data_IF_467947524724
#
_entry.id   IF_467947524724
#
_cell.length_a   1.000
_cell.length_b   1.000
_cell.length_c   1.000
_cell.angle_alpha   90.00
_cell.angle_beta   90.00
_cell.angle_gamma   90.00
#
_symmetry.space_group_name_H-M   'P 1'
#
loop_
_entity.id
_entity.type
_entity.pdbx_description
1 polymer ?
#
# COMPACT_ATOMS: atom_id res chain seq x y z
N UNK A 1 -3.24 -19.74 -24.48
CA UNK A 1 -3.38 -21.03 -22.89
C UNK A 1 -2.19 -21.12 -22.72
N UNK A 2 -2.37 -20.58 -21.13
CA UNK A 2 -0.75 -20.45 -20.28
C UNK A 2 -1.18 -22.40 -19.62
N UNK A 3 -0.45 -23.40 -20.25
CA UNK A 3 0.15 -24.09 -19.47
C UNK A 3 1.10 -24.12 -18.17
N UNK A 4 0.93 -23.46 -17.96
CA UNK A 4 1.58 -23.16 -16.34
C UNK A 4 1.40 -23.86 -15.37
N UNK A 5 2.02 -24.47 -14.44
CA UNK A 5 1.44 -25.89 -13.57
C UNK A 5 0.94 -24.66 -12.15
N UNK A 6 -0.05 -25.54 -11.44
CA UNK A 6 -0.74 -24.86 -10.45
C UNK A 6 0.86 -24.66 -9.40
N UNK A 7 1.27 -23.42 -9.16
CA UNK A 7 1.92 -23.37 -8.25
C UNK A 7 1.04 -23.49 -6.72
N UNK A 8 1.92 -24.71 -6.04
CA UNK A 8 1.59 -25.25 -4.84
C UNK A 8 1.51 -23.99 -3.91
N UNK A 9 0.55 -23.37 -3.07
CA UNK A 9 -0.15 -23.03 -2.37
C UNK A 9 1.23 -22.67 -0.93
N UNK A 10 1.14 -24.01 -0.64
CA UNK A 10 2.53 -24.34 0.69
C UNK A 10 3.75 -23.80 0.07
N UNK A 11 4.01 -23.60 -1.16
CA UNK A 11 5.37 -23.07 -1.78
C UNK A 11 5.65 -21.60 -1.48
N UNK A 12 4.26 -20.85 -2.11
CA UNK A 12 4.08 -19.27 -1.76
C UNK A 12 4.22 -19.40 -0.51
N UNK A 13 3.25 -19.64 0.37
CA UNK A 13 3.19 -19.44 1.89
C UNK A 13 4.81 -19.55 2.39
N UNK A 14 5.34 -20.62 2.30
CA UNK A 14 6.73 -21.00 2.70
C UNK A 14 7.66 -19.88 2.25
N UNK A 15 7.60 -19.27 0.97
CA UNK A 15 8.63 -18.65 0.69
C UNK A 15 8.08 -16.70 0.99
N UNK A 16 6.92 -16.78 1.53
CA UNK A 16 6.53 -15.35 1.96
C UNK A 16 7.07 -15.61 3.31
N UNK A 17 7.19 -16.38 4.26
CA UNK A 17 7.29 -16.86 5.48
C UNK A 17 8.97 -16.11 5.86
N UNK A 18 9.68 -16.65 4.79
CA UNK A 18 11.28 -16.63 4.59
C UNK A 18 11.55 -14.78 4.73
N UNK A 19 10.63 -14.50 3.30
CA UNK A 19 10.69 -13.08 3.02
C UNK A 19 10.80 -11.94 4.77
N UNK A 20 9.57 -12.68 5.84
CA UNK A 20 9.22 -12.20 6.73
C UNK A 20 10.29 -12.34 7.32
N UNK A 21 11.01 -13.53 8.09
CA UNK A 21 12.02 -13.75 8.20
C UNK A 21 13.78 -13.20 8.11
N UNK A 22 13.29 -13.14 6.60
CA UNK A 22 15.13 -12.42 6.44
C UNK A 22 14.89 -10.82 6.74
N UNK A 23 13.76 -10.33 6.41
CA UNK A 23 13.30 -8.85 7.13
C UNK A 23 13.89 -8.54 8.75
N UNK A 24 13.02 -9.44 9.38
CA UNK A 24 13.19 -9.43 10.48
C UNK A 24 14.40 -9.55 11.20
N UNK A 25 15.88 -10.12 10.70
CA UNK A 25 16.83 -10.13 10.79
C UNK A 25 17.49 -8.91 11.32
N UNK A 26 17.11 -7.79 10.57
CA UNK A 26 17.06 -6.46 10.64
C UNK A 26 16.68 -4.90 10.89
N UNK A 27 15.25 -5.48 10.56
CA UNK A 27 14.40 -5.02 11.27
C UNK A 27 13.55 -5.40 12.90
N UNK A 28 13.67 -4.55 13.93
CA UNK A 28 13.22 -5.29 15.18
C UNK A 28 12.36 -4.50 15.78
N UNK A 29 11.19 -5.17 16.38
CA UNK A 29 9.94 -4.99 16.86
C UNK A 29 9.12 -4.13 15.84
N UNK A 30 8.92 -4.60 14.81
CA UNK A 30 8.13 -3.57 13.44
C UNK A 30 7.48 -5.13 13.00
N UNK A 31 7.38 -6.29 13.61
CA UNK A 31 6.52 -7.68 12.83
C UNK A 31 5.32 -7.49 12.29
N UNK A 32 4.70 -6.56 13.02
CA UNK A 32 3.27 -5.75 12.35
C UNK A 32 3.34 -5.43 11.18
N UNK A 33 4.15 -4.01 10.97
CA UNK A 33 4.66 -3.39 9.89
C UNK A 33 4.92 -4.36 8.53
N UNK A 34 6.07 -4.88 8.48
CA UNK A 34 6.12 -6.19 7.59
C UNK A 34 5.24 -6.96 7.45
N UNK A 35 4.33 -7.55 8.13
CA UNK A 35 3.30 -8.18 7.65
C UNK A 35 2.11 -7.36 6.94
N UNK A 36 2.17 -5.94 7.05
CA UNK A 36 1.34 -5.41 6.72
C UNK A 36 1.93 -4.90 5.04
N UNK A 37 2.89 -4.44 5.04
CA UNK A 37 3.79 -3.96 3.93
C UNK A 37 3.84 -5.36 2.31
N UNK A 38 3.80 -6.32 3.39
CA UNK A 38 3.88 -7.61 2.51
C UNK A 38 2.62 -7.92 1.82
N UNK A 39 1.64 -7.87 2.56
CA UNK A 39 -0.07 -7.68 2.25
C UNK A 39 -0.56 -6.56 1.46
N UNK A 40 0.10 -5.55 1.62
CA UNK A 40 -0.41 -4.44 0.04
C UNK A 40 0.60 -4.96 -1.15
N UNK A 41 2.28 -5.42 -0.88
CA UNK A 41 2.99 -6.02 -1.85
C UNK A 41 2.22 -6.96 -2.57
N UNK A 42 2.00 -8.14 -2.29
CA UNK A 42 1.18 -9.52 -2.34
C UNK A 42 -0.62 -9.27 -2.75
N UNK A 43 -1.50 -8.41 -2.34
CA UNK A 43 -2.62 -7.87 -2.74
C UNK A 43 -2.97 -7.58 -4.51
N UNK A 44 -3.86 -8.41 -4.75
CA UNK A 44 -4.14 -7.97 -6.47
C UNK A 44 -5.04 -7.21 -6.37
N UNK A 45 -4.97 -5.94 -6.37
CA UNK A 45 -6.02 -4.60 -6.83
C UNK A 45 -6.85 -4.60 -7.83
N UNK A 46 -8.00 -5.16 -7.90
CA UNK A 46 -8.81 -5.16 -9.28
C UNK A 46 -8.62 -3.57 -9.91
N UNK A 47 -8.22 -3.57 -11.15
CA UNK A 47 -8.59 -2.46 -12.18
C UNK A 47 -9.80 -2.61 -12.66
N UNK A 48 -10.46 -0.96 -13.35
CA UNK A 48 -11.35 -1.20 -14.12
C UNK A 48 -11.56 -1.49 -15.41
N UNK A 49 -10.26 -0.98 -15.54
CA UNK A 49 -9.27 -0.41 -17.27
C UNK A 49 -9.02 -2.00 -17.86
N UNK A 50 -9.85 -2.81 -18.87
CA UNK A 50 -8.94 -3.55 -19.16
C UNK A 50 -8.19 -2.67 -20.50
N UNK A 51 -7.38 -2.66 -21.33
CA UNK A 51 -6.17 -2.20 -22.05
C UNK A 51 -5.63 -3.63 -22.67
N UNK A 52 -6.09 -3.87 -24.05
CA UNK A 52 -5.67 -4.81 -24.87
C UNK A 52 -6.18 -6.08 -24.73
N UNK A 53 -7.31 -6.34 -23.94
CA UNK A 53 -8.35 -7.34 -24.02
C UNK A 53 -7.65 -7.91 -22.86
N UNK A 54 -6.77 -7.79 -21.74
CA UNK A 54 -5.92 -8.14 -20.34
C UNK A 54 -6.61 -7.30 -19.41
N UNK A 55 -7.19 -7.96 -18.41
CA UNK A 55 -7.09 -7.79 -17.02
C UNK A 55 -5.99 -6.95 -16.20
N UNK A 56 -5.80 -5.87 -16.28
CA UNK A 56 -4.74 -5.19 -15.55
C UNK A 56 -5.24 -4.98 -14.23
N UNK A 57 -4.46 -5.75 -12.71
CA UNK A 57 -4.79 -5.72 -11.81
C UNK A 57 -3.46 -4.56 -10.98
N UNK A 58 -4.06 -3.52 -9.94
CA UNK A 58 -2.97 -3.24 -9.22
C UNK A 58 -2.32 -3.80 -8.13
N UNK A 59 -1.41 -2.95 -7.40
CA UNK A 59 -0.18 -3.32 -6.52
C UNK A 59 -1.28 -2.48 -5.29
N UNK A 60 -1.44 -2.78 -3.90
CA UNK A 60 -1.70 -2.47 -2.69
C UNK A 60 -0.35 -1.49 -1.89
N UNK A 61 -0.85 -0.53 -2.62
CA UNK A 61 0.70 0.43 -2.56
C UNK A 61 -0.88 1.39 -0.67
N UNK A 62 0.93 1.21 -0.33
CA UNK A 62 0.66 1.44 0.95
C UNK A 62 1.38 3.51 1.11
N UNK A 63 0.58 4.02 1.77
CA UNK A 63 0.24 5.22 2.77
C UNK A 63 0.83 5.05 4.37
N UNK A 64 1.98 5.39 4.64
CA UNK A 64 2.49 5.08 5.85
C UNK A 64 2.47 6.75 6.89
N UNK A 65 1.71 6.80 7.42
CA UNK A 65 1.87 7.61 8.58
C UNK A 65 2.78 7.50 9.98
N UNK A 66 3.26 8.32 10.41
CA UNK A 66 4.58 8.14 11.63
C UNK A 66 5.98 8.79 11.40
N UNK A 67 6.35 9.33 12.80
CA UNK A 67 7.45 9.75 13.19
C UNK A 67 8.54 9.64 12.51
N UNK A 68 9.58 10.20 12.20
CA UNK A 68 11.03 10.30 11.04
C UNK A 68 11.85 9.69 12.73
N UNK A 69 12.63 8.52 11.63
CA UNK A 69 13.65 7.99 12.57
C UNK A 69 12.76 6.62 12.89
N UNK A 70 11.90 5.78 12.55
CA UNK A 70 11.21 4.76 12.54
C UNK A 70 11.80 3.34 11.70
N UNK A 71 13.42 3.42 10.60
CA UNK A 71 13.69 2.95 10.15
C UNK A 71 12.92 2.47 8.90
N UNK A 72 12.31 3.11 8.13
CA UNK A 72 11.25 3.21 7.01
C UNK A 72 12.28 2.67 5.70
N UNK A 73 12.88 4.02 5.69
CA UNK A 73 13.57 3.31 4.34
C UNK A 73 14.35 1.93 4.97
N UNK A 74 15.56 1.63 5.51
CA UNK A 74 15.87 0.67 5.84
C UNK A 74 15.09 -0.46 5.43
N UNK A 75 14.01 -0.76 6.13
CA UNK A 75 12.52 -1.50 6.08
C UNK A 75 12.69 -1.61 4.44
N UNK A 76 12.46 -0.79 3.56
CA UNK A 76 12.10 -1.35 1.83
C UNK A 76 12.61 -1.55 1.26
N UNK A 77 14.77 -1.25 1.45
CA UNK A 77 15.88 -1.48 1.35
C UNK A 77 15.87 -2.94 1.36
N UNK A 78 15.91 -3.27 2.71
CA UNK A 78 15.66 -4.58 3.18
C UNK A 78 14.80 -5.89 2.48
N UNK A 79 13.69 -5.61 2.42
CA UNK A 79 12.47 -5.83 1.43
C UNK A 79 13.05 -6.35 -0.09
N UNK A 80 13.02 -4.73 -0.57
CA UNK A 80 13.82 -4.99 -1.89
C UNK A 80 14.82 -5.96 -2.52
N UNK A 81 15.98 -6.18 -1.24
CA UNK A 81 16.69 -7.37 -1.38
C UNK A 81 16.37 -8.85 -1.30
N UNK A 82 15.34 -9.13 -0.35
CA UNK A 82 14.91 -10.24 -0.50
C UNK A 82 14.40 -10.66 -1.75
N UNK A 83 13.67 -9.66 -2.09
CA UNK A 83 12.99 -9.86 -3.30
C UNK A 83 14.07 -9.40 -5.10
N UNK A 84 15.29 -9.33 -4.48
CA UNK A 84 16.23 -8.89 -6.32
C UNK A 84 14.96 -7.66 -6.93
N UNK A 85 14.78 -6.93 -6.43
CA UNK A 85 14.05 -6.02 -6.96
C UNK A 85 14.79 -5.14 -7.02
N UNK A 86 14.30 -3.73 -7.77
CA UNK A 86 14.81 -2.88 -8.45
C UNK A 86 14.44 -1.65 -6.96
N UNK A 87 14.93 -0.94 -6.57
CA UNK A 87 14.77 -0.30 -5.26
C UNK A 87 15.12 1.49 -5.53
N UNK A 88 13.88 2.26 -5.28
CA UNK A 88 14.31 3.80 -5.85
C UNK A 88 13.97 4.66 -4.52
N UNK A 89 14.26 5.58 -3.82
CA UNK A 89 14.10 6.54 -2.60
C UNK A 89 13.40 7.60 -3.15
N UNK A 90 12.57 8.41 -3.23
CA UNK A 90 12.18 9.90 -4.01
C UNK A 90 12.04 10.49 -2.95
N UNK A 91 13.20 11.27 -2.21
CA UNK A 91 12.59 12.63 -1.17
C UNK A 91 12.00 13.44 -2.45
N UNK A 92 10.17 14.08 -1.62
CA UNK A 92 9.45 14.97 -1.68
C UNK A 92 9.95 16.09 -1.12
N UNK A 93 10.16 17.24 -2.09
CA UNK A 93 10.68 18.79 -1.33
C UNK A 93 9.91 19.86 -2.02
N UNK A 94 9.87 20.62 -1.47
CA UNK A 94 9.03 21.61 -1.93
C UNK A 94 9.23 22.08 -3.81
N UNK A 95 10.50 22.45 -3.92
CA UNK A 95 11.13 22.63 -5.37
C UNK A 95 10.84 21.35 -5.58
N UNK A 96 10.81 19.99 -5.93
CA UNK A 96 11.00 18.81 -6.51
C UNK A 96 9.71 18.91 -7.52
N UNK A 97 9.86 18.80 -8.84
CA UNK A 97 9.48 18.83 -10.06
C UNK A 97 8.56 17.50 -10.58
N UNK A 98 7.62 17.25 -11.35
CA UNK A 98 7.49 16.53 -12.02
C UNK A 98 8.38 15.02 -12.96
N UNK A 99 9.11 16.39 -13.66
CA UNK A 99 10.08 15.74 -14.22
C UNK A 99 11.47 15.14 -13.43
N UNK A 100 12.03 15.08 -12.29
CA UNK A 100 12.61 14.96 -11.96
C UNK A 100 12.12 12.95 -11.44
N UNK A 101 10.70 13.12 -11.00
CA UNK A 101 10.38 12.02 -10.41
C UNK A 101 10.16 10.52 -12.40
N UNK A 102 9.47 11.52 -13.23
CA UNK A 102 9.11 10.61 -14.25
C UNK A 102 10.27 10.79 -15.41
N UNK A 103 10.92 11.71 -15.32
CA UNK A 103 12.22 11.67 -16.46
C UNK A 103 11.65 12.83 -17.37
N UNK A 104 12.93 13.53 -18.43
CA UNK A 104 12.56 14.33 -19.16
C UNK A 104 12.97 14.03 -20.54
N UNK A 105 12.87 14.98 -21.36
CA UNK A 105 13.77 14.82 -23.16
C UNK A 105 14.80 15.65 -23.17
N UNK A 106 16.16 15.33 -23.07
CA UNK A 106 17.93 16.08 -23.12
C UNK A 106 18.17 16.15 -24.51
N UNK A 107 18.29 17.41 -24.96
CA UNK A 107 19.00 17.05 -25.97
C UNK A 107 20.17 16.96 -26.54
N UNK A 108 20.52 16.22 -26.60
CA UNK A 108 21.96 15.59 -26.87
C UNK A 108 22.52 16.58 -28.51
N UNK A 109 23.61 17.71 -27.69
CA UNK A 109 24.12 18.03 -28.53
C UNK A 109 25.27 17.30 -29.50
N UNK A 110 25.74 16.31 -29.44
CA UNK A 110 26.66 14.96 -29.89
C UNK A 110 26.18 14.51 -31.40
N UNK A 111 25.11 14.14 -30.89
CA UNK A 111 24.04 13.36 -31.89
C UNK A 111 22.94 14.03 -32.75
N UNK A 112 22.87 15.58 -31.80
CA UNK A 112 21.71 16.73 -32.65
C UNK A 112 20.16 15.75 -32.64
N UNK A 113 20.07 15.02 -31.58
CA UNK A 113 19.00 14.32 -31.20
C UNK A 113 18.28 14.63 -29.83
N UNK A 114 16.87 14.38 -29.61
CA UNK A 114 16.48 14.01 -28.38
C UNK A 114 16.72 12.82 -28.03
N UNK A 115 17.30 12.65 -27.04
CA UNK A 115 17.25 11.58 -25.88
C UNK A 115 16.09 11.13 -24.39
N UNK A 116 15.56 10.42 -24.20
CA UNK A 116 14.78 10.44 -23.33
C UNK A 116 15.77 10.30 -22.00
N UNK A 117 15.63 10.15 -20.92
CA UNK A 117 16.39 10.30 -19.85
C UNK A 117 15.38 9.64 -18.81
N UNK A 118 15.15 8.79 -18.25
CA UNK A 118 13.58 8.33 -17.15
C UNK A 118 14.30 8.51 -15.98
N UNK A 119 13.44 8.63 -15.15
CA UNK A 119 13.44 9.10 -14.03
C UNK A 119 13.53 8.20 -13.03
N UNK A 120 13.67 8.19 -11.53
CA UNK A 120 13.48 7.27 -10.52
C UNK A 120 12.62 6.58 -10.66
N UNK A 121 11.42 6.72 -11.45
CA UNK A 121 10.26 6.11 -11.23
C UNK A 121 10.01 4.83 -11.99
N UNK A 122 11.69 4.29 -12.25
CA UNK A 122 11.66 3.60 -13.11
C UNK A 122 11.85 2.19 -12.20
N UNK A 123 11.53 1.99 -11.32
CA UNK A 123 12.07 1.06 -10.49
C UNK A 123 10.67 -0.06 -9.63
N UNK A 124 11.08 -1.08 -9.35
CA UNK A 124 10.29 -1.86 -8.58
C UNK A 124 8.79 -1.58 -7.53
N UNK A 125 9.75 -0.76 -6.28
CA UNK A 125 9.64 -0.54 -5.03
C UNK A 125 10.24 0.43 -4.64
N UNK A 126 9.43 1.85 -4.77
CA UNK A 126 9.69 3.20 -5.02
C UNK A 126 9.19 3.53 -3.02
N UNK A 127 10.53 3.85 -2.78
CA UNK A 127 10.08 4.73 -1.20
C UNK A 127 9.70 6.33 -1.52
N UNK A 128 8.58 6.98 -1.66
CA UNK A 128 8.15 8.00 -1.97
C UNK A 128 7.58 8.61 -0.31
N UNK A 129 9.24 9.21 0.15
CA UNK A 129 9.50 9.79 1.37
C UNK A 129 8.86 11.17 1.74
N UNK A 130 8.47 11.79 2.32
CA UNK A 130 7.41 13.09 2.97
C UNK A 130 6.64 13.65 1.92
N UNK A 131 6.17 12.39 1.26
CA UNK A 131 5.12 12.79 -0.08
C UNK A 131 4.21 14.47 0.01
N UNK A 132 4.17 14.67 0.66
CA UNK A 132 3.37 15.93 1.71
C UNK A 132 3.87 17.16 1.75
N UNK A 133 5.56 17.20 1.28
CA UNK A 133 6.20 18.17 1.13
C UNK A 133 6.27 18.50 -0.25
N UNK A 134 6.50 18.17 -1.40
CA UNK A 134 6.05 18.42 -2.25
C UNK A 134 4.65 19.02 -3.03
N UNK A 135 4.64 20.03 -3.97
CA UNK A 135 3.35 20.46 -4.86
C UNK A 135 2.44 19.30 -5.15
N UNK A 136 1.39 19.51 -5.11
CA UNK A 136 0.35 19.08 -5.79
C UNK A 136 0.45 18.53 -7.24
N UNK A 137 1.19 19.14 -7.72
CA UNK A 137 1.48 18.80 -9.35
C UNK A 137 1.96 17.27 -9.40
N UNK A 138 3.69 17.79 -8.26
CA UNK A 138 4.23 16.60 -8.00
C UNK A 138 3.85 15.27 -7.68
N UNK A 139 2.76 15.01 -6.51
CA UNK A 139 2.28 14.35 -5.83
C UNK A 139 1.10 13.51 -7.03
N UNK A 140 0.66 14.18 -7.75
CA UNK A 140 -0.39 13.52 -8.92
C UNK A 140 0.38 12.95 -10.22
N UNK A 141 1.71 13.12 -10.55
CA UNK A 141 2.58 12.63 -11.09
C UNK A 141 3.04 10.92 -10.83
N UNK A 142 3.06 11.22 -9.51
CA UNK A 142 3.22 9.65 -8.68
C UNK A 142 2.17 9.06 -8.91
N UNK A 143 1.21 9.63 -8.15
CA UNK A 143 -0.15 8.80 -8.19
C UNK A 143 -0.77 8.70 -9.33
N UNK A 144 -0.69 9.13 -10.41
CA UNK A 144 -1.27 8.49 -11.30
C UNK A 144 -0.33 7.42 -11.98
N UNK A 145 1.15 7.45 -12.30
CA UNK A 145 2.22 6.57 -12.52
C UNK A 145 1.40 4.79 -11.58
N UNK A 146 0.83 5.49 -10.34
CA UNK A 146 0.64 4.11 -9.39
C UNK A 146 -1.02 3.33 -9.96
N UNK A 147 -1.75 4.51 -10.61
CA UNK A 147 -2.85 4.63 -11.12
C UNK A 147 -2.53 3.75 -13.03
N UNK A 148 -2.10 4.26 -13.57
CA UNK A 148 -1.77 3.90 -15.17
C UNK A 148 -0.78 3.17 -15.03
N UNK A 149 0.06 2.59 -14.03
CA UNK A 149 1.73 1.76 -14.64
C UNK A 149 2.38 2.25 -15.50
N UNK A 150 2.12 3.49 -16.02
CA UNK A 150 2.77 4.14 -17.37
C UNK A 150 3.32 5.04 -16.94
N UNK A 151 4.25 5.80 -17.84
CA UNK A 151 4.67 7.53 -17.30
C UNK A 151 4.70 7.69 -19.25
N UNK A 152 4.44 9.06 -19.59
CA UNK A 152 4.37 9.79 -21.11
C UNK A 152 5.67 10.68 -20.79
N UNK A 153 6.90 10.63 -21.25
CA UNK A 153 8.03 11.50 -21.58
C UNK A 153 7.83 12.12 -23.10
N UNK A 154 7.40 13.41 -22.94
CA UNK A 154 7.69 14.45 -24.48
C UNK A 154 5.99 13.44 -24.98
N UNK A 155 6.38 12.44 -26.14
CA UNK A 155 5.03 11.79 -27.01
C UNK A 155 5.40 10.48 -26.60
N UNK A 156 6.14 10.11 -25.97
CA UNK A 156 6.58 8.31 -25.92
C UNK A 156 6.14 8.02 -24.43
N UNK A 157 5.13 7.20 -24.58
CA UNK A 157 4.90 6.32 -23.07
C UNK A 157 5.64 5.02 -22.65
N UNK A 158 5.76 5.30 -21.76
CA UNK A 158 6.71 4.12 -21.46
C UNK A 158 5.59 2.91 -19.77
N UNK A 159 5.79 2.38 -20.42
CA UNK A 159 5.26 0.81 -19.39
C UNK A 159 6.27 1.28 -18.14
N UNK A 160 5.57 1.07 -16.60
CA UNK A 160 6.49 0.54 -15.46
C UNK A 160 6.58 -1.01 -15.49
N UNK A 161 7.66 -1.28 -15.11
CA UNK A 161 8.28 -2.75 -14.89
C UNK A 161 7.57 -3.25 -13.72
N UNK A 162 6.61 -4.65 -14.04
CA UNK A 162 6.31 -5.28 -12.75
C UNK A 162 7.40 -6.45 -11.87
N UNK A 163 7.17 -6.50 -10.12
CA UNK A 163 6.16 -5.60 -9.43
C UNK A 163 6.70 -3.81 -9.73
N UNK A 164 5.17 -3.03 -9.54
CA UNK A 164 5.90 -1.28 -9.32
C UNK A 164 4.58 -1.53 -8.25
N UNK A 165 5.61 -0.90 -7.08
CA UNK A 165 4.86 -1.01 -5.52
C UNK A 165 5.21 0.61 -5.06
N UNK A 166 4.63 1.05 -4.84
CA UNK A 166 4.54 2.33 -3.91
C UNK A 166 4.57 2.62 -2.30
N UNK A 167 5.74 2.68 -1.50
CA UNK A 167 5.09 2.63 -0.13
C UNK A 167 5.76 4.39 0.04
N UNK A 168 4.65 5.29 0.17
CA UNK A 168 4.52 6.78 0.43
C UNK A 168 4.48 7.18 1.99
N UNK A 169 5.33 7.64 2.48
CA UNK A 169 5.32 8.98 3.64
C UNK A 169 4.88 9.94 3.91
N UNK A 170 3.89 10.41 5.28
CA UNK A 170 3.35 11.34 5.72
C UNK A 170 3.90 11.55 6.86
N UNK A 171 4.84 12.83 7.20
CA UNK A 171 5.12 13.05 8.84
C UNK A 171 4.20 14.09 9.29
N UNK A 172 3.05 13.57 10.17
CA UNK A 172 1.75 14.29 10.86
C UNK A 172 2.32 15.10 11.89
N UNK A 173 4.28 15.53 12.40
CA UNK A 173 4.48 16.93 13.10
C UNK A 173 4.55 18.20 12.24
N UNK A 174 4.79 17.51 11.04
CA UNK A 174 5.33 19.14 10.35
C UNK A 174 3.60 19.45 9.61
N UNK A 175 3.69 21.06 10.54
CA UNK A 175 2.22 21.73 9.79
C UNK A 175 2.81 22.92 8.72
N UNK A 176 4.22 23.39 8.70
CA UNK A 176 4.76 23.91 7.95
C UNK A 176 5.19 23.74 6.45
N UNK A 177 5.03 24.64 5.62
CA UNK A 177 5.05 23.53 4.42
C UNK A 177 4.88 22.25 3.64
N UNK A 178 3.84 22.17 4.18
CA UNK A 178 3.48 21.14 4.10
C UNK A 178 1.74 21.25 3.05
N UNK A 179 1.80 20.67 1.89
CA UNK A 179 0.70 20.06 0.66
C UNK A 179 -0.06 19.12 1.12
N UNK A 180 -1.44 18.72 1.96
CA UNK A 180 -2.08 18.13 2.14
C UNK A 180 -2.75 17.19 0.87
N UNK A 181 -2.56 15.78 0.62
CA UNK A 181 -2.80 15.12 -0.60
C UNK A 181 -4.35 14.78 -0.01
N UNK A 182 -5.46 15.49 -1.48
CA UNK A 182 -6.74 15.24 -1.50
C UNK A 182 -7.27 14.24 -1.48
N UNK A 183 -8.46 14.22 -0.70
CA UNK A 183 -8.79 13.00 -0.63
C UNK A 183 -9.07 11.64 -1.10
N UNK A 184 -9.13 12.74 -2.84
CA UNK A 184 -9.55 11.37 -3.88
C UNK A 184 -8.31 10.95 -4.19
N UNK A 185 -7.22 11.35 -3.49
CA UNK A 185 -5.37 10.77 -3.89
C UNK A 185 -5.06 9.93 -2.89
N UNK A 186 -5.32 10.04 -1.53
CA UNK A 186 -4.88 9.28 -1.02
C UNK A 186 -6.51 7.82 -0.90
N UNK A 187 -7.33 7.97 -1.24
CA UNK A 187 -8.36 6.87 -1.53
C UNK A 187 -7.27 5.72 -2.76
N UNK A 188 -6.82 6.33 -3.16
CA UNK A 188 -5.31 5.46 -4.44
C UNK A 188 -4.86 4.44 -3.92
N UNK A 189 -4.09 4.60 -2.16
CA UNK A 189 -3.70 3.88 -1.25
C UNK A 189 -4.10 2.73 -0.71
N UNK A 190 -4.27 1.35 -0.83
CA UNK A 190 -4.77 0.32 -0.33
C UNK A 190 -4.60 0.43 1.05
N UNK A 191 -3.56 0.60 1.65
CA UNK A 191 -3.49 0.83 3.35
C UNK A 191 -2.97 1.83 3.62
N UNK A 192 -3.36 2.41 4.93
CA UNK A 192 -2.41 3.71 5.71
C UNK A 192 -2.30 3.01 6.37
N UNK A 193 -1.23 3.34 7.16
CA UNK A 193 -0.81 2.53 8.30
C UNK A 193 -0.02 3.62 8.91
N UNK A 194 -0.17 3.68 10.84
CA UNK A 194 0.29 3.97 11.58
C UNK A 194 0.98 3.77 12.18
N UNK A 195 2.07 4.15 12.41
CA UNK A 195 3.43 3.74 13.45
C UNK A 195 3.84 4.44 14.26
N UNK A 196 3.92 3.74 15.60
CA UNK A 196 4.00 3.73 16.83
C UNK A 196 5.71 4.01 16.65
N UNK A 197 6.23 4.40 17.99
CA UNK A 197 7.65 4.07 18.51
C UNK A 197 7.76 2.32 18.89
N UNK A 198 8.85 1.32 18.74
CA UNK A 198 9.29 0.66 19.12
C UNK A 198 8.98 0.38 20.66
N UNK A 199 8.61 -0.87 21.07
CA UNK A 199 8.50 -0.70 22.17
C UNK A 199 10.15 -1.04 22.97
N UNK A 200 10.30 -0.45 24.55
CA UNK A 200 11.12 0.03 25.34
C UNK A 200 12.85 -1.69 25.16
N UNK A 201 11.95 -2.83 25.03
CA UNK A 201 12.88 -4.07 25.16
C UNK A 201 13.38 -4.04 23.11
N UNK A 202 12.28 -3.64 22.16
CA UNK A 202 12.85 -3.32 20.66
C UNK A 202 14.15 -2.69 20.76
N UNK A 203 13.85 -1.22 21.26
CA UNK A 203 14.38 -0.42 21.65
C UNK A 203 16.40 -0.99 22.18
N UNK A 204 15.99 -1.47 22.86
CA UNK A 204 17.27 -2.33 23.32
C UNK A 204 17.91 -3.40 22.82
N UNK A 205 17.07 -4.28 21.98
CA UNK A 205 17.31 -4.99 20.96
C UNK A 205 18.10 -4.51 19.88
N UNK A 206 17.95 -3.31 19.56
CA UNK A 206 18.55 -2.44 18.07
C UNK A 206 20.01 -2.11 18.51
N UNK A 207 20.18 -1.83 20.03
CA UNK A 207 21.13 -1.44 20.39
C UNK A 207 22.93 -2.32 20.15
N UNK A 208 21.89 -3.71 20.42
CA UNK A 208 22.69 -4.58 20.05
C UNK A 208 23.24 -4.95 18.68
N UNK A 209 22.29 -4.19 17.78
CA UNK A 209 22.80 -5.07 16.53
C UNK A 209 23.53 -4.23 15.54
N UNK A 210 24.99 -4.79 15.15
CA UNK A 210 25.59 -4.75 13.96
C UNK A 210 25.45 -4.63 12.81
N UNK A 211 24.51 -3.43 12.31
CA UNK A 211 23.49 -3.54 11.03
C UNK A 211 24.52 -3.80 9.88
N UNK A 212 25.67 -2.90 9.41
CA UNK A 212 26.42 -3.18 9.01
C UNK A 212 26.97 -4.89 8.61
N UNK A 213 27.22 -5.32 9.74
CA UNK A 213 27.75 -7.21 9.57
C UNK A 213 26.42 -8.10 8.79
N UNK A 214 24.69 -7.41 8.93
CA UNK A 214 23.94 -8.61 8.59
C UNK A 214 23.75 -8.59 6.92
N UNK A 215 24.24 -9.65 5.99
CA UNK A 215 23.23 -10.13 5.32
C UNK A 215 22.11 -10.47 5.37
N UNK A 216 21.86 -10.26 3.73
CA UNK A 216 20.23 -10.29 3.66
C UNK A 216 20.00 -11.03 2.29
N UNK A 217 19.39 -12.38 2.96
CA UNK A 217 19.52 -13.33 1.58
C UNK A 217 18.20 -13.14 0.55
N UNK A 218 18.95 -12.81 -1.10
CA UNK A 218 17.40 -13.23 -1.99
C UNK A 218 16.57 -14.16 -1.63
N UNK A 219 14.91 -14.00 -1.40
CA UNK A 219 14.27 -15.26 -1.33
C UNK A 219 13.68 -15.27 -2.75
N UNK A 220 13.23 -14.22 -3.66
CA UNK A 220 12.51 -14.27 -4.64
C UNK A 220 12.75 -13.54 -5.46
N UNK A 221 12.32 -13.59 -6.84
CA UNK A 221 13.00 -12.57 -8.18
C UNK A 221 11.09 -11.50 -7.98
N UNK A 222 11.94 -10.71 -8.88
CA UNK A 222 10.58 -9.68 -9.70
C UNK A 222 9.02 -10.84 -10.00
N UNK A 223 9.62 -11.33 -10.38
CA UNK A 223 8.59 -12.47 -11.60
C UNK A 223 7.74 -13.58 -10.60
N UNK A 224 8.83 -14.07 -9.78
CA UNK A 224 8.31 -14.74 -8.26
C UNK A 224 6.94 -14.17 -7.30
N UNK A 225 7.34 -12.63 -7.14
CA UNK A 225 5.82 -11.74 -6.57
C UNK A 225 5.19 -11.53 -7.75
N UNK A 226 5.06 -11.56 -8.96
CA UNK A 226 4.07 -11.67 -9.33
C UNK A 226 3.17 -12.68 -9.77
N UNK A 227 3.79 -13.75 -9.77
CA UNK A 227 3.34 -15.36 -10.11
C UNK A 227 2.31 -15.09 -8.30
N UNK A 228 2.82 -15.11 -7.40
CA UNK A 228 2.45 -15.33 -6.08
C UNK A 228 1.21 -14.88 -5.61
N UNK A 229 1.27 -13.84 -6.22
CA UNK A 229 -0.22 -13.11 -6.09
C UNK A 229 -1.05 -12.80 -6.71
N UNK A 230 -0.82 -13.40 -8.19
CA UNK A 230 -2.11 -14.08 -8.73
C UNK A 230 -2.41 -15.54 -8.82
N UNK A 231 -1.66 -16.15 -7.24
CA UNK A 231 -2.13 -17.66 -6.94
C UNK A 231 -2.26 -17.06 -5.26
N UNK A 232 -2.71 -16.09 -4.95
CA UNK A 232 -3.16 -15.73 -3.60
C UNK A 232 -4.24 -15.19 -4.27
N UNK A 233 -4.66 -14.13 -5.24
CA UNK A 233 -5.95 -14.14 -5.38
C UNK A 233 -6.87 -15.00 -5.63
N UNK A 234 -6.85 -16.18 -5.78
CA UNK A 234 -7.39 -17.53 -5.98
C UNK A 234 -8.00 -17.48 -4.85
N UNK A 235 -7.72 -17.01 -3.60
CA UNK A 235 -8.02 -17.82 -2.12
C UNK A 235 -9.87 -18.00 -2.15
N UNK A 236 -10.54 -18.62 -1.89
CA UNK A 236 -11.98 -18.62 -1.82
C UNK A 236 -12.63 -17.29 -1.26
N UNK A 237 -13.68 -16.73 -1.62
CA UNK A 237 -14.46 -16.32 -0.98
C UNK A 237 -16.06 -16.89 -1.63
N UNK A 238 -16.87 -16.96 -0.48
CA UNK A 238 -18.24 -16.89 0.12
C UNK A 238 -19.00 -15.93 -0.84
N UNK A 239 -20.20 -15.57 -1.18
CA UNK A 239 -21.08 -14.73 -1.76
C UNK A 239 -21.61 -14.26 -0.35
N UNK A 240 -21.82 -15.36 0.67
CA UNK A 240 -22.11 -14.28 2.04
C UNK A 240 -20.84 -13.23 2.69
N UNK A 241 -19.69 -13.69 2.25
CA UNK A 241 -18.57 -12.62 2.66
C UNK A 241 -18.32 -11.72 1.28
N UNK A 242 -18.89 -11.82 0.84
CA UNK A 242 -18.85 -10.54 -0.31
C UNK A 242 -19.80 -9.32 0.23
N UNK A 243 -21.02 -9.66 0.49
CA UNK A 243 -22.08 -9.06 0.92
C UNK A 243 -21.62 -8.17 2.29
N UNK A 244 -21.09 -9.47 3.19
CA UNK A 244 -20.58 -8.99 4.25
C UNK A 244 -19.19 -7.97 3.88
N UNK A 245 -18.98 -7.69 3.46
CA UNK A 245 -17.70 -6.94 3.27
C UNK A 245 -18.04 -5.21 2.27
N UNK A 246 -19.58 -5.64 1.61
CA UNK A 246 -20.32 -4.59 1.01
C UNK A 246 -20.98 -4.36 2.12
N UNK A 247 -21.16 -4.27 3.29
CA UNK A 247 -22.27 -4.23 4.36
C UNK A 247 -21.49 -3.26 5.17
N UNK A 248 -20.37 -3.77 5.71
CA UNK A 248 -18.88 -3.06 6.27
C UNK A 248 -18.87 -1.57 5.38
N UNK A 249 -18.41 -1.39 4.05
CA UNK A 249 -17.76 -0.49 3.41
C UNK A 249 -19.36 0.55 2.95
N UNK A 250 -20.65 0.22 2.95
CA UNK A 250 -22.14 1.04 3.21
C UNK A 250 -22.55 1.41 4.54
N UNK A 251 -21.96 0.72 5.69
CA UNK A 251 -22.34 0.82 6.97
C UNK A 251 -21.53 2.28 7.03
N UNK A 252 -20.37 2.41 6.63
CA UNK A 252 -19.70 4.15 6.50
C UNK A 252 -20.49 5.32 6.35
N UNK A 253 -21.49 5.03 5.52
CA UNK A 253 -21.71 6.18 5.23
C UNK A 253 -23.44 6.42 5.36
N UNK A 254 -23.96 7.67 5.61
CA UNK A 254 -24.79 8.22 6.30
C UNK A 254 -25.64 8.13 5.31
N UNK A 255 -26.25 6.65 5.15
CA UNK A 255 -27.60 6.57 4.91
C UNK A 255 -28.98 5.83 5.78
N UNK A 256 -29.93 6.02 5.56
CA UNK A 256 -31.09 5.90 6.13
C UNK A 256 -31.33 4.46 6.54
N UNK A 257 -31.36 3.59 5.65
CA UNK A 257 -30.39 1.86 5.67
C UNK A 257 -29.72 1.92 6.81
N UNK A 258 -28.97 2.06 6.70
CA UNK A 258 -27.56 1.85 7.82
C UNK A 258 -27.39 2.69 9.36
N UNK A 259 -28.72 3.03 9.44
CA UNK A 259 -28.48 3.62 11.19
C UNK A 259 -27.89 3.43 12.50
N UNK A 260 -26.91 3.25 12.10
CA UNK A 260 -26.07 2.89 13.38
C UNK A 260 -25.39 4.42 13.74
N UNK A 261 -26.40 4.56 14.81
CA UNK A 261 -26.07 6.20 15.45
C UNK A 261 -24.71 6.76 15.09
N UNK A 262 -23.23 6.45 15.49
CA UNK A 262 -22.26 6.10 15.87
C UNK A 262 -21.85 6.93 14.54
N UNK A 263 -22.44 6.04 13.03
CA UNK A 263 -21.82 6.83 11.97
C UNK A 263 -22.45 7.67 11.49
N UNK A 264 -24.20 8.00 12.27
CA UNK A 264 -24.64 9.05 11.26
C UNK A 264 -24.12 10.45 12.28
N UNK A 265 -23.63 10.48 13.42
CA UNK A 265 -23.00 11.71 13.75
C UNK A 265 -22.02 11.92 13.82
N UNK A 266 -20.87 11.18 13.35
CA UNK A 266 -19.53 11.15 13.50
C UNK A 266 -18.75 11.25 12.09
N UNK A 267 -19.54 10.32 11.20
CA UNK A 267 -19.16 10.35 9.82
C UNK A 267 -19.58 11.43 8.71
N UNK A 268 -19.10 12.43 8.40
CA UNK A 268 -18.93 13.15 7.19
C UNK A 268 -19.64 12.56 6.05
N UNK A 269 -18.42 12.11 5.26
CA UNK A 269 -18.32 11.54 4.40
C UNK A 269 -17.39 9.68 4.41
N UNK A 270 -18.26 8.53 3.83
CA UNK A 270 -17.60 7.27 3.65
C UNK A 270 -17.38 6.92 3.03
N UNK A 271 -16.70 5.74 3.02
CA UNK A 271 -15.69 5.17 1.47
C UNK A 271 -16.31 4.65 0.96
N UNK A 272 -15.93 4.81 -0.49
CA UNK A 272 -16.02 4.94 -1.91
C UNK A 272 -16.03 3.03 -1.87
N UNK A 273 -17.31 2.88 -3.34
CA UNK A 273 -17.18 1.53 -3.69
C UNK A 273 -16.14 0.68 -3.86
N UNK A 274 -14.82 1.64 -4.35
CA UNK A 274 -13.39 1.13 -4.32
C UNK A 274 -12.83 0.49 -3.15
N UNK A 275 -13.00 1.25 -2.32
CA UNK A 275 -13.08 0.50 -0.72
C UNK A 275 -13.35 -1.32 -0.46
N UNK A 276 -14.74 -1.61 -1.07
CA UNK A 276 -15.12 -2.86 -0.57
C UNK A 276 -13.83 -3.57 -1.67
N UNK A 277 -13.60 -2.80 -2.96
CA UNK A 277 -12.36 -3.95 -3.78
C UNK A 277 -11.43 -3.98 -2.99
N UNK A 278 -10.75 -2.95 -2.46
CA UNK A 278 -9.47 -2.79 -1.70
C UNK A 278 -9.33 -4.14 -0.76
N UNK A 279 -10.82 -3.56 0.46
CA UNK A 279 -10.57 -4.65 1.61
C UNK A 279 -11.09 -5.97 1.32
N UNK A 280 -11.55 -6.36 0.32
CA UNK A 280 -12.13 -7.82 -0.08
C UNK A 280 -10.29 -8.08 -0.61
N UNK A 281 -9.48 -7.51 -1.87
CA UNK A 281 -8.43 -8.15 -2.01
C UNK A 281 -7.44 -8.03 -1.00
N UNK A 282 -7.28 -6.71 0.15
CA UNK A 282 -6.49 -7.23 1.13
C UNK A 282 -7.16 -8.32 1.99
N UNK A 283 -8.50 -8.98 2.43
CA UNK A 283 -8.18 -9.96 3.41
C UNK A 283 -8.23 -11.27 2.72
N UNK A 284 -7.85 -11.19 1.33
CA UNK A 284 -8.02 -12.38 0.59
C UNK A 284 -6.31 -12.94 1.03
N UNK A 285 -5.31 -11.60 0.84
CA UNK A 285 -3.97 -11.60 0.97
C UNK A 285 -3.77 -11.92 2.80
N UNK A 286 -4.84 -11.87 3.90
CA UNK A 286 -4.70 -11.67 5.48
C UNK A 286 -4.87 -13.24 5.37
N UNK A 287 -5.92 -13.62 4.63
CA UNK A 287 -6.35 -15.54 4.62
C UNK A 287 -4.86 -16.33 4.70
N UNK A 288 -4.52 -15.72 3.50
CA UNK A 288 -3.38 -16.30 2.80
C UNK A 288 -2.35 -16.65 3.91
N UNK A 289 -2.12 -15.31 4.42
CA UNK A 289 -0.72 -15.20 4.92
C UNK A 289 -1.23 -16.03 6.71
N UNK A 290 -2.63 -16.09 7.13
CA UNK A 290 -2.77 -17.44 7.87
C UNK A 290 -3.19 -18.58 7.32
N UNK A 291 -2.01 -18.93 6.43
CA UNK A 291 -2.17 -20.20 6.25
C UNK A 291 -3.33 -20.81 5.53
N UNK A 292 -4.58 -20.15 4.91
CA UNK A 292 -5.84 -20.38 4.37
C UNK A 292 -6.24 -20.09 2.88
N UNK A 293 -6.89 -20.96 2.34
CA UNK A 293 -7.62 -20.64 0.84
C UNK A 293 -8.36 -20.29 1.06
N UNK A 294 -9.24 -20.00 1.96
CA UNK A 294 -10.97 -18.89 1.99
C UNK A 294 -10.19 -17.92 3.18
N UNK A 295 -11.07 -16.83 2.92
CA UNK A 295 -11.13 -16.03 3.78
C UNK A 295 -12.15 -15.96 4.78
N UNK A 296 -12.28 -15.42 6.21
CA UNK A 296 -13.16 -15.73 7.36
C UNK A 296 -13.42 -14.07 7.73
N UNK A 297 -14.53 -14.13 8.34
CA UNK A 297 -14.61 -12.56 8.75
C UNK A 297 -14.00 -11.78 9.54
N UNK A 298 -13.06 -12.78 10.10
CA UNK A 298 -11.66 -12.26 11.00
C UNK A 298 -10.75 -11.65 10.11
N UNK A 299 -10.63 -12.04 9.01
CA UNK A 299 -9.47 -11.33 8.30
C UNK A 299 -10.21 -9.98 7.65
N UNK A 300 -11.22 -10.12 7.23
CA UNK A 300 -11.89 -8.29 6.98
C UNK A 300 -11.43 -7.54 8.18
N UNK A 301 -12.38 -7.76 9.49
CA UNK A 301 -12.14 -7.68 10.61
C UNK A 301 -10.45 -6.81 10.84
N UNK A 302 -9.54 -7.67 10.53
CA UNK A 302 -8.74 -7.56 11.23
C UNK A 302 -7.51 -6.91 10.09
N UNK A 303 -8.09 -6.11 8.83
CA UNK A 303 -7.46 -5.04 7.98
C UNK A 303 -8.24 -4.05 7.58
N UNK A 304 -9.29 -4.02 8.24
CA UNK A 304 -10.56 -3.02 7.80
C UNK A 304 -10.04 -1.83 8.60
N UNK A 305 -9.68 -1.84 9.43
CA UNK A 305 -8.73 -0.47 9.99
C UNK A 305 -7.89 0.10 9.26
N UNK A 306 -6.92 -0.66 8.82
CA UNK A 306 -5.59 -0.13 7.61
C UNK A 306 -6.11 0.45 6.14
N UNK A 307 -7.01 -0.16 6.08
CA UNK A 307 -8.27 -0.31 4.69
C UNK A 307 -9.01 1.09 4.74
N UNK A 308 -9.33 1.20 5.64
CA UNK A 308 -10.72 2.54 6.04
C UNK A 308 -10.31 3.74 6.78
N UNK A 309 -9.47 3.73 7.60
CA UNK A 309 -8.89 5.07 8.58
C UNK A 309 -8.75 6.24 7.38
N UNK A 310 -7.98 5.80 6.15
CA UNK A 310 -7.54 7.14 5.42
C UNK A 310 -9.28 7.30 4.36
N UNK A 311 -10.18 7.21 4.75
CA UNK A 311 -11.09 7.11 3.63
C UNK A 311 -12.55 7.10 4.30
N UNK A 312 -12.74 7.16 5.33
CA UNK A 312 -13.78 8.03 6.36
C UNK A 312 -13.42 9.47 7.08
N UNK A 313 -13.89 10.41 6.95
CA UNK A 313 -14.32 11.84 7.11
C UNK A 313 -15.20 12.40 7.96
N UNK A 314 -14.49 11.93 9.20
CA UNK A 314 -15.37 12.95 10.40
C UNK A 314 -16.17 14.10 10.07
N UNK A 315 -17.05 14.03 11.19
CA UNK A 315 -17.53 15.59 11.52
C UNK A 315 -16.80 16.56 12.24
N UNK A 316 -17.34 17.28 12.34
CA UNK A 316 -16.66 18.71 13.40
C UNK A 316 -16.97 18.27 14.71
N UNK A 317 -17.97 17.80 14.96
CA UNK A 317 -18.54 16.77 16.04
C UNK A 317 -17.83 15.66 16.58
N UNK A 318 -17.28 14.93 16.02
CA UNK A 318 -16.43 13.94 16.17
C UNK A 318 -14.63 14.46 16.87
N UNK A 319 -14.32 15.30 15.95
CA UNK A 319 -12.92 16.20 15.74
C UNK A 319 -13.48 16.85 17.32
N UNK A 320 -14.29 17.54 17.29
CA UNK A 320 -14.85 18.40 19.08
C UNK A 320 -14.21 17.27 20.31
N UNK A 321 -15.23 16.01 19.95
CA UNK A 321 -15.01 15.32 20.94
C UNK A 321 -14.21 14.57 20.86
N UNK A 322 -13.17 14.57 19.98
CA UNK A 322 -11.97 13.33 19.86
C UNK A 322 -12.10 12.13 19.60
N UNK A 323 -12.99 12.20 18.93
CA UNK A 323 -13.60 10.83 18.31
C UNK A 323 -12.63 10.37 17.49
N UNK A 324 -11.75 8.78 17.46
CA UNK A 324 -10.78 8.90 16.62
C UNK A 324 -11.47 8.08 15.05
N UNK A 325 -10.79 7.83 14.10
CA UNK A 325 -10.90 6.97 13.12
C UNK A 325 -11.23 5.47 13.67
N UNK A 326 -10.13 5.03 14.39
CA UNK A 326 -10.21 3.91 15.07
C UNK A 326 -11.67 3.42 15.12
N UNK A 327 -11.63 4.40 16.44
CA UNK A 327 -12.86 3.96 17.17
C UNK A 327 -14.20 4.00 16.93
N UNK A 328 -14.58 4.79 15.80
CA UNK A 328 -16.09 4.94 14.68
C UNK A 328 -15.76 3.43 14.03
N UNK A 329 -14.86 3.26 13.28
CA UNK A 329 -14.13 1.35 12.59
C UNK A 329 -14.43 0.96 13.29
N UNK A 330 -14.09 0.76 15.07
CA UNK A 330 -14.50 -0.81 15.52
C UNK A 330 -15.55 -0.74 15.94
N UNK A 331 -16.45 0.38 16.20
CA UNK A 331 -17.87 0.04 16.79
C UNK A 331 -18.61 -0.37 15.78
N UNK A 332 -18.37 0.28 14.20
CA UNK A 332 -18.74 -0.24 13.00
C UNK A 332 -18.39 -1.61 12.79
N UNK A 333 -17.99 -2.24 12.63
CA UNK A 333 -17.74 -3.46 13.05
C UNK A 333 -17.85 -4.59 13.94
N UNK A 334 -17.73 -4.28 15.02
CA UNK A 334 -18.89 -4.56 16.02
C UNK A 334 -20.33 -4.87 15.75
N UNK A 335 -20.83 -4.11 15.44
CA UNK A 335 -22.52 -3.93 14.88
C UNK A 335 -23.03 -4.44 13.71
N UNK A 336 -22.10 -4.61 12.46
CA UNK A 336 -22.59 -4.98 11.36
C UNK A 336 -22.01 -6.78 11.42
N UNK A 337 -23.35 -7.21 11.42
CA UNK A 337 -24.03 -8.48 11.57
C UNK A 337 -22.89 -9.54 10.57
N UNK A 338 -22.13 -10.32 11.43
CA UNK A 338 -21.64 -11.44 10.42
C UNK A 338 -22.29 -12.53 9.76
N UNK A 339 -22.05 -12.97 8.64
CA UNK A 339 -22.28 -13.52 7.30
C UNK A 339 -22.81 -14.99 7.92
#
# INVERSE_FOLDING_TARGET
MDQREPIEQEKVFEAIQRVEQEVNRVIVGQDWLIRRLLIGLFSEIPYSFRRDGEEKTGYGHVLLEGVPGLAKTLTVMTLSSTLSAKFQRIQFTPDLLPADIIGTRIYDRVVSSFRTEKGPIFANLILADEINRAPQKTQSALLEAMQERQVTIGETTFALEEPFWVLATQNPIEQEGVYTLPEAQVDRFALKLQVDYPSHGDETAMLGLKLGEISVNQVMTPGDVVRYRRAISRTHVSDALREYVVRIVRATRNSEATSLPVVKDMILHGASPRSAQHLLALARTTAFFAGRDYILPADVKQIAPDALRHRLIRTVRAEAERVSTEEIIDELLQKVAIP
#
